data_IF_882579899464
#
_entry.id   IF_882579899464
#
_cell.length_a   1.000
_cell.length_b   1.000
_cell.length_c   1.000
_cell.angle_alpha   90.00
_cell.angle_beta   90.00
_cell.angle_gamma   90.00
#
_symmetry.space_group_name_H-M   'P 1'
#
loop_
_entity.id
_entity.type
_entity.pdbx_description
1 polymer ?
#
# COMPACT_ATOMS: atom_id res chain seq x y z
N UNK A 1 2.27 20.33 -12.54
CA UNK A 1 1.88 18.91 -10.94
C UNK A 1 1.49 18.10 -11.86
N UNK A 2 2.37 16.54 -11.18
CA UNK A 2 2.52 14.95 -11.63
C UNK A 2 0.84 14.52 -11.15
N UNK A 3 0.65 13.35 -11.10
CA UNK A 3 0.06 12.41 -10.64
C UNK A 3 1.03 11.18 -10.00
N UNK A 4 0.94 10.92 -8.71
CA UNK A 4 0.58 9.32 -8.67
C UNK A 4 -0.47 8.41 -8.33
N UNK A 5 -0.68 7.35 -9.04
CA UNK A 5 -1.58 6.86 -8.78
C UNK A 5 -1.16 5.02 -8.22
N UNK A 6 -1.98 5.24 -7.24
CA UNK A 6 -2.04 3.67 -6.26
C UNK A 6 -2.62 2.50 -6.79
N UNK A 7 -2.05 0.77 -6.55
CA UNK A 7 -2.41 0.21 -6.97
C UNK A 7 -4.42 -0.28 -7.16
N UNK A 8 -4.74 0.88 -5.82
CA UNK A 8 -6.31 0.85 -5.76
C UNK A 8 -7.20 1.90 -6.52
N UNK A 9 -6.00 2.24 -7.63
CA UNK A 9 -6.40 3.79 -8.15
C UNK A 9 -6.47 4.65 -7.50
N UNK A 10 -6.27 5.12 -6.57
CA UNK A 10 -6.29 6.34 -5.79
C UNK A 10 -4.76 7.44 -6.27
N UNK A 11 -5.57 8.62 -6.86
CA UNK A 11 -4.80 9.35 -7.25
C UNK A 11 -4.03 10.54 -6.38
N UNK A 12 -2.89 10.58 -6.23
CA UNK A 12 -2.47 12.03 -5.30
C UNK A 12 -1.70 12.92 -6.59
N UNK A 13 -1.95 14.00 -5.88
CA UNK A 13 -1.90 15.41 -6.64
C UNK A 13 -0.46 15.76 -6.11
N UNK A 14 0.65 15.27 -6.87
CA UNK A 14 2.18 15.98 -6.65
C UNK A 14 2.70 17.05 -7.22
N UNK A 15 3.93 17.14 -6.31
CA UNK A 15 4.94 18.38 -6.83
C UNK A 15 5.42 17.79 -8.29
N UNK A 16 5.45 18.53 -9.41
CA UNK A 16 6.56 17.88 -10.06
C UNK A 16 8.05 18.13 -10.17
N UNK A 17 8.66 16.63 -10.82
CA UNK A 17 10.15 15.85 -10.17
C UNK A 17 10.33 15.49 -8.84
N UNK A 18 9.18 14.69 -8.11
CA UNK A 18 9.29 14.32 -6.56
C UNK A 18 10.42 12.84 -7.39
N UNK A 19 11.05 12.69 -6.15
CA UNK A 19 11.75 11.90 -6.01
C UNK A 19 11.29 10.59 -5.23
N UNK A 20 11.13 9.23 -5.43
CA UNK A 20 10.67 8.33 -4.46
C UNK A 20 10.80 8.79 -3.60
N UNK A 21 12.27 8.80 -2.52
CA UNK A 21 12.13 9.16 -1.02
C UNK A 21 11.85 10.68 -0.84
N UNK A 22 11.23 11.50 -1.74
CA UNK A 22 10.50 12.82 -1.14
C UNK A 22 9.70 13.48 -2.80
N UNK A 23 8.24 12.67 -2.03
CA UNK A 23 7.75 12.64 -2.83
C UNK A 23 6.36 13.89 -2.36
N UNK A 24 6.00 14.97 -2.31
CA UNK A 24 5.28 15.97 -1.87
C UNK A 24 3.83 15.55 -2.75
N UNK A 25 2.81 15.10 -1.86
CA UNK A 25 1.48 15.21 -2.26
C UNK A 25 1.08 16.95 -1.84
N UNK A 26 0.18 17.31 -2.30
CA UNK A 26 -0.75 18.90 -2.34
C UNK A 26 -2.48 18.34 -2.04
N UNK A 27 -2.53 18.79 -1.25
CA UNK A 27 -3.87 18.74 -1.07
C UNK A 27 -4.74 19.76 -0.21
N UNK A 28 -5.93 20.00 -0.44
CA UNK A 28 -6.46 21.21 -0.38
C UNK A 28 -6.88 21.61 1.19
N UNK A 29 -7.03 20.30 1.99
CA UNK A 29 -7.27 20.88 3.70
C UNK A 29 -6.55 19.12 4.50
N UNK A 30 -7.28 19.10 5.50
CA UNK A 30 -6.10 18.09 6.25
C UNK A 30 -7.12 16.88 6.32
N UNK A 31 -8.22 16.56 6.21
CA UNK A 31 -9.22 15.75 6.04
C UNK A 31 -8.63 14.88 4.50
N UNK A 32 -8.55 15.76 3.32
CA UNK A 32 -7.93 15.05 2.23
C UNK A 32 -6.53 14.61 2.21
N UNK A 33 -5.41 15.18 3.19
CA UNK A 33 -4.45 14.93 3.51
C UNK A 33 -4.56 13.51 4.78
N UNK A 34 -5.67 13.20 5.43
CA UNK A 34 -6.28 12.26 6.16
C UNK A 34 -6.14 10.81 4.91
N UNK A 35 -6.99 11.30 4.39
CA UNK A 35 -7.33 9.76 2.97
C UNK A 35 -6.28 9.59 2.44
N UNK A 36 -4.86 10.55 1.78
CA UNK A 36 -3.70 10.31 1.23
C UNK A 36 -2.88 9.41 2.58
N UNK A 37 -3.05 9.87 3.90
CA UNK A 37 -2.23 9.17 4.95
C UNK A 37 -2.63 7.78 5.19
N UNK A 38 -4.20 7.48 4.53
CA UNK A 38 -4.83 6.17 4.66
C UNK A 38 -4.30 5.62 3.59
N UNK A 39 -4.77 6.02 2.39
CA UNK A 39 -4.15 4.76 1.36
C UNK A 39 -2.71 4.86 1.40
N UNK A 40 -1.77 5.56 1.91
CA UNK A 40 -0.17 5.07 1.79
C UNK A 40 0.07 4.18 2.89
N UNK A 41 -0.79 3.87 3.46
CA UNK A 41 -0.73 3.02 4.70
C UNK A 41 -1.35 1.65 4.64
N UNK A 42 -2.07 1.54 3.70
CA UNK A 42 -3.34 0.77 3.46
C UNK A 42 -2.17 -0.48 2.66
N UNK A 43 -2.39 -1.82 2.71
CA UNK A 43 -1.56 -3.16 2.72
C UNK A 43 -1.78 -2.88 1.50
N UNK A 44 -0.64 -3.68 0.54
CA UNK A 44 -0.35 -3.45 -0.62
C UNK A 44 -0.88 -2.77 -1.68
N UNK A 45 -1.48 -1.30 -1.44
CA UNK A 45 -1.39 -0.42 -2.32
C UNK A 45 -0.17 0.60 -2.56
N UNK A 46 0.63 0.10 -2.35
CA UNK A 46 2.15 0.62 -2.76
C UNK A 46 2.85 -0.71 -3.31
N UNK A 47 2.29 -1.86 -3.76
CA UNK A 47 2.59 -2.79 -4.39
C UNK A 47 2.57 -2.60 -5.89
N UNK A 48 2.02 -1.74 -6.57
CA UNK A 48 1.89 -0.72 -7.48
C UNK A 48 1.78 0.60 -7.84
N UNK A 49 2.61 1.36 -8.14
CA UNK A 49 2.61 2.81 -7.96
C UNK A 49 2.91 3.47 -9.40
N UNK A 50 2.39 4.31 -9.94
CA UNK A 50 2.80 5.29 -11.01
C UNK A 50 2.61 6.21 -11.45
N UNK A 51 3.35 6.81 -11.65
CA UNK A 51 3.91 8.72 -11.88
C UNK A 51 3.36 9.15 -13.14
N UNK A 52 2.57 10.05 -13.63
CA UNK A 52 2.15 10.34 -14.64
C UNK A 52 2.13 11.96 -14.60
N UNK A 53 2.60 12.13 -15.52
CA UNK A 53 2.71 13.87 -15.95
C UNK A 53 1.30 13.86 -17.01
N UNK A 54 0.71 15.00 -16.91
CA UNK A 54 -1.03 14.76 -17.75
C UNK A 54 -1.69 13.27 -17.51
N UNK A 55 -1.30 12.71 -18.75
CA UNK A 55 -2.27 10.90 -19.04
C UNK A 55 -1.00 10.15 -19.17
N UNK A 56 0.47 10.60 -19.44
CA UNK A 56 1.58 9.85 -19.56
C UNK A 56 2.10 9.32 -18.35
N UNK A 57 2.78 7.95 -18.76
CA UNK A 57 3.13 7.15 -17.77
C UNK A 57 4.80 7.57 -17.36
N UNK A 58 5.27 7.93 -16.29
CA UNK A 58 6.30 8.67 -16.35
C UNK A 58 7.40 7.73 -15.83
N UNK A 59 6.80 6.90 -14.33
CA UNK A 59 7.46 5.71 -13.84
C UNK A 59 6.44 4.93 -13.20
N UNK A 60 6.55 3.56 -13.45
CA UNK A 60 6.12 2.33 -12.89
C UNK A 60 6.80 1.80 -11.95
N UNK A 61 6.63 1.60 -10.80
CA UNK A 61 7.26 0.89 -9.50
C UNK A 61 6.43 -0.25 -8.59
N UNK A 62 6.96 -1.84 -8.65
CA UNK A 62 6.41 -2.55 -8.09
C UNK A 62 7.15 -2.79 -6.75
N UNK A 63 6.41 -3.27 -5.82
CA UNK A 63 6.34 -4.03 -4.46
C UNK A 63 7.45 -3.10 -3.89
N UNK A 64 6.67 -1.66 -3.64
CA UNK A 64 7.23 -0.57 -2.89
C UNK A 64 6.56 -0.35 -1.66
N UNK A 65 7.20 0.43 -0.48
CA UNK A 65 6.80 0.66 0.92
C UNK A 65 6.96 2.02 1.32
N UNK A 66 5.78 2.25 2.43
CA UNK A 66 6.05 3.60 2.66
C UNK A 66 7.32 3.27 3.77
N UNK A 67 8.72 4.65 3.26
CA UNK A 67 9.31 4.75 4.57
C UNK A 67 8.38 5.68 5.78
N UNK A 68 9.41 5.37 6.78
CA UNK A 68 9.07 5.82 8.25
C UNK A 68 9.84 7.01 8.68
N UNK A 69 9.30 8.60 9.06
CA UNK A 69 8.31 8.43 9.24
C UNK A 69 7.28 8.75 8.12
N UNK A 70 5.76 8.35 7.94
CA UNK A 70 4.63 8.69 7.32
C UNK A 70 5.26 10.01 6.05
N UNK A 71 5.20 11.33 7.33
CA UNK A 71 5.20 12.39 6.65
C UNK A 71 6.77 12.87 7.15
N UNK A 72 7.67 13.05 6.09
CA UNK A 72 8.85 13.66 7.18
C UNK A 72 9.07 15.55 6.84
N UNK A 73 8.04 16.05 6.30
CA UNK A 73 7.29 16.80 5.96
C UNK A 73 6.11 17.38 6.11
N UNK A 74 5.36 18.54 6.77
CA UNK A 74 3.68 18.82 6.16
C UNK A 74 3.78 20.54 6.84
N UNK A 75 3.66 21.24 5.76
CA UNK A 75 3.72 22.45 6.05
C UNK A 75 2.31 22.71 5.10
N UNK A 76 2.00 24.19 5.74
CA UNK A 76 0.93 25.26 3.99
C UNK A 76 1.22 26.13 3.74
N UNK A 77 1.58 26.08 2.48
CA UNK A 77 2.08 26.39 1.45
C UNK A 77 1.63 27.88 0.92
N UNK A 78 3.10 29.23 0.44
CA UNK A 78 2.18 30.10 0.01
C UNK A 78 0.93 30.24 -0.70
N UNK A 79 0.44 29.25 -1.41
CA UNK A 79 -0.83 28.87 -2.15
C UNK A 79 -1.86 28.55 -1.23
N UNK A 80 -2.03 28.32 -0.40
CA UNK A 80 -2.75 28.03 0.88
C UNK A 80 -2.83 26.71 1.17
N UNK A 81 -2.17 25.71 0.39
CA UNK A 81 -2.42 24.12 0.00
C UNK A 81 -1.53 23.48 1.04
N UNK A 82 -1.78 22.46 1.94
CA UNK A 82 -0.98 21.74 2.29
C UNK A 82 -0.02 20.94 1.74
N UNK A 83 1.23 20.89 1.93
CA UNK A 83 2.11 20.17 1.14
C UNK A 83 2.76 19.04 2.18
N UNK A 84 3.08 17.43 2.07
CA UNK A 84 3.09 16.57 2.83
C UNK A 84 3.86 15.58 2.14
N UNK A 85 5.33 15.71 2.66
CA UNK A 85 6.01 15.21 2.04
C UNK A 85 6.13 13.92 2.62
N UNK A 86 6.39 12.94 1.61
CA UNK A 86 6.79 11.29 2.05
C UNK A 86 7.57 10.58 1.22
N UNK A 87 8.27 9.44 1.70
CA UNK A 87 9.33 8.81 0.90
C UNK A 87 8.34 7.32 0.58
N UNK A 88 8.98 6.72 -0.60
CA UNK A 88 8.68 5.11 -0.67
C UNK A 88 10.25 5.01 -1.39
N UNK A 89 10.13 3.43 -0.70
CA UNK A 89 11.72 2.29 -1.14
C UNK A 89 10.87 1.37 -1.86
N UNK A 90 11.79 0.70 -2.19
CA UNK A 90 11.65 -0.70 -3.26
C UNK A 90 11.81 -1.38 -1.91
N UNK A 91 10.71 -2.67 -1.77
CA UNK A 91 11.15 -3.62 -0.08
C UNK A 91 12.39 -4.68 -1.56
N UNK A 92 12.82 -4.69 0.08
CA UNK A 92 14.25 -5.77 -0.31
C UNK A 92 13.99 -7.05 -0.55
N UNK A 93 14.49 -8.33 -1.26
CA UNK A 93 14.79 -9.26 -1.28
C UNK A 93 13.71 -10.14 0.26
N UNK A 94 14.58 -9.57 0.81
CA UNK A 94 14.39 -10.44 2.03
C UNK A 94 13.25 -10.20 2.92
N UNK A 95 12.58 -8.52 2.80
CA UNK A 95 11.13 -8.20 2.88
C UNK A 95 9.84 -9.27 1.99
N UNK A 96 10.80 -9.28 0.83
CA UNK A 96 9.40 -10.61 -0.37
C UNK A 96 9.83 -11.81 0.23
N UNK A 97 10.66 -12.25 0.52
CA UNK A 97 10.50 -13.15 0.91
C UNK A 97 9.74 -13.67 2.45
N UNK A 98 10.30 -12.88 3.41
CA UNK A 98 9.50 -12.98 4.67
C UNK A 98 8.14 -12.90 4.38
N UNK A 99 7.34 -12.08 3.27
CA UNK A 99 6.26 -11.88 2.86
C UNK A 99 5.29 -13.44 2.12
N UNK A 100 6.06 -14.14 1.40
CA UNK A 100 5.92 -14.81 0.71
C UNK A 100 5.46 -15.96 1.70
N UNK A 101 6.64 -15.99 2.74
CA UNK A 101 6.49 -17.09 3.77
C UNK A 101 5.16 -17.18 4.74
N UNK A 102 4.88 -15.86 5.09
CA UNK A 102 3.76 -15.65 5.53
C UNK A 102 2.44 -16.10 4.82
N UNK A 103 2.55 -15.43 3.43
CA UNK A 103 1.48 -16.24 2.52
C UNK A 103 1.44 -17.42 2.93
N UNK A 104 2.21 -18.41 2.57
CA UNK A 104 2.21 -19.81 2.42
C UNK A 104 1.89 -20.58 3.46
N UNK A 105 1.99 -19.85 4.95
CA UNK A 105 1.98 -20.02 5.71
C UNK A 105 0.26 -20.04 6.54
N UNK A 106 -0.25 -18.88 5.83
CA UNK A 106 -1.81 -18.42 6.15
C UNK A 106 -2.41 -19.38 5.33
N UNK A 107 -2.05 -19.80 4.03
CA UNK A 107 -2.61 -20.79 3.01
C UNK A 107 -2.87 -22.43 3.72
N UNK A 108 -1.46 -22.56 3.98
CA UNK A 108 -1.39 -24.07 4.76
C UNK A 108 -2.05 -23.77 6.10
N UNK A 109 -2.40 -22.89 7.07
CA UNK A 109 -3.26 -22.86 7.89
C UNK A 109 -4.74 -22.79 7.69
N UNK A 110 -5.07 -22.33 6.63
CA UNK A 110 -6.51 -22.29 6.12
C UNK A 110 -6.79 -23.69 5.22
N UNK A 111 -6.12 -24.24 4.85
CA UNK A 111 -6.08 -25.72 4.55
C UNK A 111 -6.22 -26.70 5.24
N UNK A 112 -5.32 -26.49 6.33
CA UNK A 112 -5.96 -27.20 7.44
C UNK A 112 -6.98 -27.18 8.42
N UNK A 113 -7.38 -26.11 8.35
CA UNK A 113 -8.57 -25.74 8.89
C UNK A 113 -9.94 -26.70 8.43
N UNK A 114 -9.91 -26.32 6.83
CA UNK A 114 -10.90 -27.03 6.15
C UNK A 114 -10.96 -28.55 6.45
N UNK A 115 -9.50 -29.22 6.69
CA UNK A 115 -9.89 -30.59 6.57
C UNK A 115 -10.03 -31.17 7.61
N UNK A 116 -9.12 -30.20 8.76
CA UNK A 116 -9.89 -30.86 10.50
C UNK A 116 -11.42 -30.38 10.47
N UNK A 117 -12.11 -29.74 9.91
CA UNK A 117 -13.78 -29.38 10.17
C UNK A 117 -14.36 -30.34 9.29
N UNK A 118 -13.91 -30.90 8.06
CA UNK A 118 -14.46 -32.68 7.41
C UNK A 118 -13.95 -33.50 7.96
N UNK A 119 -13.33 -33.64 8.66
CA UNK A 119 -12.99 -34.91 9.26
C UNK A 119 -13.44 -34.92 10.67
N UNK A 120 -13.99 -34.04 11.45
CA UNK A 120 -14.60 -33.61 12.23
C UNK A 120 -16.52 -34.05 11.74
N UNK A 121 -16.75 -33.48 10.83
CA UNK A 121 -18.21 -33.59 10.30
C UNK A 121 -18.21 -35.47 9.80
N UNK A 122 -17.07 -36.19 9.39
CA UNK A 122 -16.92 -37.23 8.91
C UNK A 122 -17.10 -38.41 10.31
N UNK A 123 -16.21 -37.87 11.53
CA UNK A 123 -16.30 -38.30 12.47
C UNK A 123 -18.31 -38.49 12.84
N UNK A 124 -18.45 -37.49 13.09
CA UNK A 124 -19.86 -37.04 13.69
C UNK A 124 -20.80 -37.83 13.11
N UNK A 125 -20.99 -38.44 11.52
CA UNK A 125 -21.50 -39.07 11.07
C UNK A 125 -21.82 -40.51 11.16
N UNK A 126 -20.08 -40.98 11.60
CA UNK A 126 -19.92 -42.31 11.35
C UNK A 126 -19.66 -43.04 12.84
N UNK A 127 -20.22 -41.80 13.58
CA UNK A 127 -20.46 -41.84 15.20
C UNK A 127 -21.83 -42.22 16.00
N UNK A 128 -22.73 -41.68 14.94
CA UNK A 128 -23.92 -41.81 15.24
C UNK A 128 -24.80 -43.40 14.63
N UNK A 129 -24.57 -44.55 15.59
CA UNK A 129 -25.67 -45.47 15.89
C UNK A 129 -26.46 -46.08 16.87
#
# INVERSE_FOLDING_TARGET
MEKMNLKDKTELEIMNGASLNAITAVTDDWTALGLIAEALKESGNLDEVQFKTDETVTGEYRNMKLESPLFSAVDIAEDGKIHATFGIRQKTEMELAIEQLQRQQEETNASQEIQDGAIMELAGMMGGN
#
